data_IF_692044183566
#
_entry.id   IF_692044183566
#
_cell.length_a   1.000
_cell.length_b   1.000
_cell.length_c   1.000
_cell.angle_alpha   90.00
_cell.angle_beta   90.00
_cell.angle_gamma   90.00
#
_symmetry.space_group_name_H-M   'P 1'
#
loop_
_entity.id
_entity.type
_entity.pdbx_description
1 polymer ?
#
# COMPACT_ATOMS: atom_id res chain seq x y z
N UNK A 1 54.81 45.63 55.80
CA UNK A 1 54.01 44.94 55.41
C UNK A 1 54.29 44.07 54.53
N UNK A 2 53.65 42.35 54.62
CA UNK A 2 54.75 41.12 54.02
C UNK A 2 53.00 40.64 53.68
N UNK A 3 53.46 40.47 52.87
CA UNK A 3 52.14 39.73 51.74
C UNK A 3 52.18 38.18 51.96
N UNK A 4 51.28 37.87 52.77
CA UNK A 4 51.50 35.70 53.19
C UNK A 4 51.27 35.04 51.44
N UNK A 5 51.39 34.16 51.10
CA UNK A 5 51.53 33.21 50.26
C UNK A 5 50.56 32.44 50.47
N UNK A 6 49.34 32.39 49.37
CA UNK A 6 48.32 31.97 48.86
C UNK A 6 49.17 30.41 48.89
N UNK A 7 48.23 29.31 49.82
CA UNK A 7 48.73 27.88 49.23
C UNK A 7 47.80 27.23 48.23
N UNK A 8 48.50 27.07 46.74
CA UNK A 8 48.00 26.95 45.81
C UNK A 8 47.31 25.55 45.66
N UNK A 9 45.89 24.82 45.80
CA UNK A 9 45.70 23.53 46.05
C UNK A 9 45.79 22.89 44.86
N UNK A 10 46.80 21.96 44.31
CA UNK A 10 46.76 21.45 43.25
C UNK A 10 45.94 20.87 43.15
N UNK A 11 44.63 21.10 41.54
CA UNK A 11 43.92 19.70 41.66
C UNK A 11 44.16 18.35 41.32
N UNK A 12 44.25 17.70 42.25
CA UNK A 12 44.71 16.48 41.64
C UNK A 12 43.62 15.81 40.35
N UNK A 13 44.71 16.28 39.07
CA UNK A 13 43.96 15.77 37.89
C UNK A 13 44.37 14.30 37.79
N UNK A 14 44.00 13.38 38.47
CA UNK A 14 44.16 12.20 37.84
C UNK A 14 43.35 11.62 36.80
N UNK A 15 44.16 11.36 35.70
CA UNK A 15 43.90 11.18 34.83
C UNK A 15 43.74 9.87 34.02
N UNK A 16 42.37 9.23 33.48
CA UNK A 16 41.75 8.15 33.06
C UNK A 16 42.75 7.21 32.84
N UNK A 17 42.10 5.75 33.50
CA UNK A 17 43.27 4.76 32.77
C UNK A 17 42.67 4.44 31.44
N UNK A 18 43.96 3.88 30.86
CA UNK A 18 43.25 3.15 29.42
C UNK A 18 42.27 1.81 29.65
N UNK A 19 42.35 1.52 30.76
CA UNK A 19 41.37 0.39 31.20
C UNK A 19 40.01 0.95 31.17
N UNK A 20 39.99 1.81 31.76
CA UNK A 20 38.55 2.76 32.30
C UNK A 20 38.06 2.46 30.79
N UNK A 21 39.14 3.90 29.61
CA UNK A 21 38.72 4.15 28.72
C UNK A 21 37.76 2.55 27.97
N UNK A 22 38.45 1.55 27.80
CA UNK A 22 38.35 0.88 27.30
C UNK A 22 36.95 -0.35 27.78
N UNK A 23 36.74 -0.07 29.20
CA UNK A 23 35.21 -0.95 29.79
C UNK A 23 34.45 0.35 29.00
N UNK A 24 34.44 1.38 29.22
CA UNK A 24 33.50 2.57 28.71
C UNK A 24 32.99 2.59 27.38
N UNK A 25 34.02 2.23 26.60
CA UNK A 25 33.40 2.11 25.11
C UNK A 25 33.59 1.15 24.31
N UNK A 26 33.35 0.14 25.55
CA UNK A 26 32.87 -1.14 25.35
C UNK A 26 31.47 -1.20 25.62
N UNK A 27 31.39 -0.78 27.32
CA UNK A 27 29.37 -0.45 27.46
C UNK A 27 28.81 0.62 26.31
N UNK A 28 29.00 1.44 25.51
CA UNK A 28 28.51 2.30 24.65
C UNK A 28 28.35 1.67 23.50
N UNK A 29 29.40 0.97 23.21
CA UNK A 29 28.90 -0.08 21.95
C UNK A 29 28.27 -1.51 21.90
N UNK A 30 28.07 -1.64 23.21
CA UNK A 30 27.24 -2.81 23.85
C UNK A 30 25.58 -2.13 23.95
N UNK A 31 25.37 -0.94 24.41
CA UNK A 31 24.23 -0.57 24.55
C UNK A 31 23.94 0.05 23.25
N UNK A 32 24.80 0.71 22.20
CA UNK A 32 24.11 0.81 20.51
C UNK A 32 23.88 -0.57 19.89
N UNK A 33 24.78 -1.82 20.48
CA UNK A 33 24.06 -3.42 19.73
C UNK A 33 22.76 -3.92 20.20
N UNK A 34 22.42 -3.30 21.01
CA UNK A 34 20.94 -3.36 21.90
C UNK A 34 19.82 -2.93 21.24
N UNK A 35 20.37 -1.63 21.02
CA UNK A 35 19.32 -0.40 20.56
C UNK A 35 19.13 -0.91 19.05
N UNK A 36 19.47 -1.28 18.41
CA UNK A 36 19.64 -1.10 17.04
C UNK A 36 18.47 -2.24 16.44
N UNK A 37 17.98 -3.03 17.62
CA UNK A 37 16.72 -4.04 16.93
C UNK A 37 15.08 -3.62 16.98
N UNK A 38 15.05 -2.68 17.76
CA UNK A 38 13.84 -2.27 18.21
C UNK A 38 13.10 -1.09 17.15
N UNK A 39 13.58 -0.74 16.08
CA UNK A 39 13.39 0.55 15.45
C UNK A 39 12.56 0.19 13.87
N UNK A 40 12.85 -1.19 13.38
CA UNK A 40 12.21 -1.71 12.41
C UNK A 40 10.87 -2.26 12.64
N UNK A 41 9.59 -1.60 12.30
CA UNK A 41 8.68 -2.28 12.62
C UNK A 41 7.49 -2.26 11.85
N UNK A 42 7.86 -3.94 10.85
CA UNK A 42 7.45 -4.24 10.17
C UNK A 42 6.09 -3.38 9.85
N UNK A 43 5.01 -3.57 10.47
CA UNK A 43 3.56 -3.63 10.55
C UNK A 43 3.44 -2.22 9.86
N UNK A 44 4.17 -1.07 9.96
CA UNK A 44 3.66 0.27 9.94
C UNK A 44 4.27 0.26 8.56
N UNK A 45 5.08 -0.29 7.31
CA UNK A 45 5.25 -0.03 5.82
C UNK A 45 3.80 -0.84 5.49
N UNK A 46 3.24 -2.03 6.14
CA UNK A 46 1.88 -2.43 6.02
C UNK A 46 1.16 -1.70 5.27
N UNK A 47 0.51 -0.99 6.52
CA UNK A 47 -0.38 -0.05 6.38
C UNK A 47 0.17 1.18 5.32
N UNK A 48 0.93 1.51 5.09
CA UNK A 48 1.46 2.45 4.41
C UNK A 48 1.06 2.21 2.92
N UNK A 49 1.54 0.81 2.74
CA UNK A 49 1.44 0.35 1.65
C UNK A 49 -0.31 -0.04 0.72
N UNK A 50 -0.85 -0.27 1.92
CA UNK A 50 -2.25 -0.16 1.86
C UNK A 50 -3.01 0.85 1.57
N UNK A 51 -2.53 2.10 2.53
CA UNK A 51 -2.89 3.14 2.58
C UNK A 51 -2.73 4.55 1.07
N UNK A 52 -1.64 3.48 0.39
CA UNK A 52 -1.13 4.14 -1.19
C UNK A 52 -1.57 3.59 -2.09
N UNK A 53 -2.65 2.88 -1.83
CA UNK A 53 -3.87 1.95 -3.00
C UNK A 53 -4.83 2.75 -2.84
N UNK A 54 -5.27 2.76 -1.36
CA UNK A 54 -6.41 3.85 -1.55
C UNK A 54 -6.30 5.19 -1.69
N UNK A 55 -4.94 5.83 -1.67
CA UNK A 55 -4.68 7.25 -2.40
C UNK A 55 -4.26 6.87 -3.93
N UNK A 56 -4.06 6.14 -4.45
CA UNK A 56 -3.89 6.01 -5.88
C UNK A 56 -6.03 6.10 -6.24
N UNK A 57 -6.38 5.34 -5.54
CA UNK A 57 -7.88 5.50 -6.02
C UNK A 57 -8.59 6.47 -6.31
N UNK A 58 -8.55 7.29 -5.03
CA UNK A 58 -8.83 9.28 -5.41
C UNK A 58 -8.30 9.87 -6.35
N UNK A 59 -6.81 9.58 -6.47
CA UNK A 59 -6.20 10.53 -7.26
C UNK A 59 -6.65 9.91 -8.94
N UNK A 60 -6.67 8.69 -9.24
CA UNK A 60 -7.85 8.33 -10.52
C UNK A 60 -8.94 8.74 -10.95
N UNK A 61 -9.74 9.03 -9.76
CA UNK A 61 -10.70 9.37 -9.66
C UNK A 61 -10.97 10.94 -10.17
N UNK A 62 -10.12 11.53 -9.44
CA UNK A 62 -10.13 13.16 -9.89
C UNK A 62 -9.25 13.42 -11.20
N UNK A 63 -8.25 12.15 -11.57
CA UNK A 63 -7.60 12.40 -12.77
C UNK A 63 -8.45 11.96 -13.93
N UNK A 64 -9.45 11.17 -13.69
CA UNK A 64 -9.96 10.69 -15.22
C UNK A 64 -11.18 11.55 -15.39
N UNK A 65 -11.37 12.83 -14.28
CA UNK A 65 -11.90 13.44 -14.98
C UNK A 65 -11.97 15.09 -15.15
N UNK A 66 -10.41 15.26 -15.11
CA UNK A 66 -9.67 15.59 -15.36
C UNK A 66 -8.98 15.55 -17.04
N UNK A 67 -9.31 14.62 -16.96
CA UNK A 67 -8.30 14.00 -18.66
C UNK A 67 -9.38 13.74 -19.59
N UNK A 68 -10.15 13.46 -19.53
CA UNK A 68 -11.39 13.00 -20.14
C UNK A 68 -11.03 11.58 -20.55
N UNK A 69 -10.32 10.71 -19.53
CA UNK A 69 -10.22 9.38 -20.13
C UNK A 69 -10.58 8.42 -18.67
N UNK A 70 -10.60 7.42 -19.26
CA UNK A 70 -11.01 5.86 -18.06
C UNK A 70 -9.45 5.54 -17.80
N UNK A 71 -9.35 5.30 -16.39
CA UNK A 71 -8.73 4.52 -15.40
C UNK A 71 -9.17 3.35 -15.17
N UNK A 72 -8.40 2.56 -14.79
CA UNK A 72 -8.50 1.08 -14.24
C UNK A 72 -7.48 1.09 -13.44
N UNK A 73 -8.09 0.90 -12.21
CA UNK A 73 -6.53 0.23 -10.95
C UNK A 73 -6.70 -1.54 -11.27
N UNK A 74 -5.74 -2.29 -12.14
CA UNK A 74 -5.90 -3.68 -11.96
C UNK A 74 -5.10 -3.99 -10.99
N UNK A 75 -5.46 -5.31 -10.71
CA UNK A 75 -5.18 -6.35 -9.50
C UNK A 75 -4.74 -7.52 -9.72
N UNK A 76 -3.49 -8.23 -9.63
CA UNK A 76 -2.90 -9.96 -10.33
C UNK A 76 -2.95 -9.98 -8.98
N UNK A 77 -3.83 -10.74 -8.74
CA UNK A 77 -3.89 -12.11 -7.83
C UNK A 77 -2.78 -13.55 -7.38
N UNK A 78 -1.59 -13.27 -6.90
CA UNK A 78 -0.77 -14.62 -7.43
C UNK A 78 -0.81 -15.63 -6.96
N UNK A 79 -2.08 -15.42 -5.52
CA UNK A 79 -1.51 -16.57 -4.42
C UNK A 79 -0.18 -16.72 -4.11
N UNK A 80 0.29 -18.15 -3.58
CA UNK A 80 1.03 -18.58 -3.01
C UNK A 80 2.50 -18.32 -4.06
N UNK A 81 2.51 -18.30 -5.15
CA UNK A 81 3.71 -18.73 -6.03
C UNK A 81 4.21 -17.44 -6.22
N UNK A 82 3.58 -16.25 -6.19
CA UNK A 82 4.19 -14.79 -5.82
C UNK A 82 3.82 -13.23 -5.58
N UNK A 83 4.28 -12.01 -5.37
CA UNK A 83 3.98 -11.40 -5.04
C UNK A 83 2.57 -10.69 -5.76
N UNK A 84 1.29 -10.47 -4.62
CA UNK A 84 0.55 -9.60 -5.64
C UNK A 84 0.85 -8.41 -6.26
N UNK A 85 0.13 -7.97 -7.25
CA UNK A 85 1.16 -7.07 -8.62
C UNK A 85 -0.44 -5.48 -8.68
N UNK A 86 -0.17 -4.86 -8.09
CA UNK A 86 -1.23 -3.68 -8.12
C UNK A 86 -0.42 -2.13 -9.53
N UNK A 87 -1.42 -2.05 -10.33
CA UNK A 87 -0.73 -1.07 -11.18
C UNK A 87 -2.17 0.02 -12.03
N UNK A 88 -1.74 0.73 -12.60
CA UNK A 88 -2.58 1.72 -13.36
C UNK A 88 -2.55 1.81 -15.17
N UNK A 89 -3.65 1.53 -15.16
CA UNK A 89 -3.39 1.55 -16.67
C UNK A 89 -4.72 2.79 -17.41
N UNK A 90 -4.53 2.91 -18.63
CA UNK A 90 -5.97 4.28 -19.19
C UNK A 90 -6.27 3.78 -20.60
N UNK A 91 -7.30 4.33 -21.01
CA UNK A 91 -7.82 4.19 -22.11
C UNK A 91 -8.21 5.58 -22.33
N UNK A 92 -8.29 5.61 -23.83
CA UNK A 92 -8.51 6.65 -24.32
C UNK A 92 -9.91 6.79 -24.96
N UNK A 93 -10.41 5.48 -25.41
CA UNK A 93 -11.60 5.15 -25.56
C UNK A 93 -12.90 5.11 -24.28
N UNK A 94 -13.91 5.37 -24.88
CA UNK A 94 -15.13 5.55 -23.87
C UNK A 94 -15.65 3.98 -23.42
N UNK A 95 -15.64 3.88 -22.41
CA UNK A 95 -15.78 2.19 -21.75
C UNK A 95 -16.82 2.55 -20.68
N UNK A 96 -17.82 1.58 -21.17
CA UNK A 96 -19.04 1.30 -20.10
C UNK A 96 -18.43 0.27 -19.02
N UNK A 97 -19.31 0.14 -17.83
CA UNK A 97 -19.07 -1.04 -16.60
C UNK A 97 -19.66 -2.30 -17.30
N UNK A 98 -18.12 -3.05 -17.58
CA UNK A 98 -18.26 -4.50 -17.52
C UNK A 98 -19.81 -5.06 -17.47
N UNK A 99 -20.80 -5.35 -17.98
CA UNK A 99 -21.85 -6.00 -17.51
C UNK A 99 -21.62 -7.50 -16.97
N UNK A 100 -22.36 -7.93 -16.26
CA UNK A 100 -22.18 -9.40 -14.94
C UNK A 100 -22.38 -10.66 -16.03
N UNK A 101 -22.64 -10.52 -17.43
CA UNK A 101 -22.68 -11.01 -18.43
C UNK A 101 -21.13 -11.29 -19.34
N UNK A 102 -20.82 -10.00 -19.50
CA UNK A 102 -19.13 -9.99 -19.86
C UNK A 102 -18.38 -10.72 -19.02
N UNK A 103 -18.48 -9.72 -17.33
CA UNK A 103 -17.74 -10.18 -17.00
C UNK A 103 -17.43 -12.12 -16.32
N UNK A 104 -18.68 -12.49 -16.73
CA UNK A 104 -19.21 -14.29 -16.29
C UNK A 104 -18.42 -14.61 -17.47
N UNK A 105 -18.38 -14.16 -18.93
CA UNK A 105 -17.72 -14.88 -20.16
C UNK A 105 -16.40 -14.36 -20.05
N UNK A 106 -15.85 -13.00 -19.29
CA UNK A 106 -14.51 -13.46 -19.43
C UNK A 106 -13.21 -14.20 -18.40
N UNK A 107 -14.78 -14.75 -17.11
CA UNK A 107 -14.64 -15.73 -16.42
C UNK A 107 -13.84 -16.92 -17.05
N UNK A 108 -15.11 -17.36 -17.72
CA UNK A 108 -15.33 -18.72 -18.01
C UNK A 108 -13.92 -18.68 -19.21
N UNK A 109 -13.67 -18.07 -19.94
CA UNK A 109 -12.60 -18.13 -20.83
C UNK A 109 -11.53 -17.85 -20.28
N UNK A 110 -10.81 -18.71 -19.41
CA UNK A 110 -9.22 -19.09 -19.34
C UNK A 110 -8.47 -18.62 -20.83
N UNK A 111 -7.90 -17.66 -21.02
CA UNK A 111 -6.82 -17.86 -21.84
C UNK A 111 -7.52 -16.59 -23.23
N UNK A 112 -7.38 -15.60 -23.11
CA UNK A 112 -7.19 -14.67 -23.75
C UNK A 112 -6.35 -13.25 -23.47
N UNK A 113 -5.83 -12.87 -22.64
CA UNK A 113 -4.81 -11.54 -22.15
C UNK A 113 -4.73 -10.88 -23.28
N UNK A 114 -4.71 -10.74 -24.55
CA UNK A 114 -4.93 -10.70 -25.99
C UNK A 114 -5.70 -9.16 -26.41
N UNK A 115 -6.90 -9.97 -25.98
CA UNK A 115 -8.59 -8.91 -26.33
C UNK A 115 -8.37 -7.85 -25.25
N UNK A 116 -7.76 -8.20 -24.26
CA UNK A 116 -8.17 -6.77 -23.12
C UNK A 116 -6.78 -6.26 -23.20
N UNK A 117 -5.77 -6.18 -23.50
CA UNK A 117 -4.68 -5.23 -23.98
C UNK A 117 -4.80 -4.51 -24.97
N UNK A 118 -5.83 -4.45 -25.73
CA UNK A 118 -5.96 -4.01 -26.89
C UNK A 118 -6.27 -2.18 -27.00
N UNK A 119 -7.01 -1.90 -24.94
CA UNK A 119 -7.72 -0.65 -25.18
C UNK A 119 -7.65 -0.39 -24.22
N UNK A 120 -6.90 -0.88 -23.50
CA UNK A 120 -5.77 0.01 -22.01
C UNK A 120 -4.43 -0.52 -22.10
N UNK A 121 -3.63 0.55 -22.14
CA UNK A 121 -2.74 0.86 -22.09
C UNK A 121 -1.57 1.32 -20.93
N UNK A 122 -0.77 0.75 -20.38
CA UNK A 122 0.11 1.83 -19.12
C UNK A 122 0.64 2.69 -19.64
N UNK A 123 -0.13 4.21 -19.29
CA UNK A 123 -0.02 5.78 -19.50
C UNK A 123 1.27 6.23 -18.84
N UNK A 124 2.78 5.71 -19.17
CA UNK A 124 4.04 6.31 -19.05
C UNK A 124 3.88 8.22 -18.82
N UNK A 125 2.30 8.38 -19.14
CA UNK A 125 2.32 10.18 -18.97
C UNK A 125 1.75 10.22 -17.31
N UNK A 126 1.17 9.34 -17.04
CA UNK A 126 0.87 9.04 -15.23
C UNK A 126 2.20 8.45 -14.94
N UNK A 127 3.07 9.67 -14.29
CA UNK A 127 4.16 9.56 -13.72
C UNK A 127 4.23 8.46 -12.90
N UNK A 128 5.15 7.42 -13.01
CA UNK A 128 5.60 6.46 -12.12
C UNK A 128 4.88 5.85 -11.02
N UNK A 129 3.30 5.21 -11.21
CA UNK A 129 2.88 4.35 -11.30
C UNK A 129 3.30 2.70 -12.18
N UNK A 130 4.31 2.17 -12.66
CA UNK A 130 4.55 1.03 -13.18
C UNK A 130 4.18 -0.36 -12.52
N UNK A 131 4.27 -0.68 -12.94
CA UNK A 131 3.51 -2.71 -12.24
C UNK A 131 4.27 -2.78 -10.83
N UNK A 132 3.66 -2.50 -9.71
CA UNK A 132 4.00 -2.49 -8.30
C UNK A 132 3.72 -3.49 -7.46
N UNK A 133 4.79 -4.39 -6.68
CA UNK A 133 4.29 -5.22 -6.32
C UNK A 133 4.49 -4.85 -4.89
N UNK A 134 3.54 -5.72 -4.53
CA UNK A 134 2.85 -5.41 -2.45
C UNK A 134 4.05 -6.26 -2.00
N UNK A 135 4.02 -5.64 -0.93
CA UNK A 135 5.15 -6.00 0.29
C UNK A 135 5.13 -7.71 0.40
N UNK A 136 6.27 -8.38 0.19
CA UNK A 136 5.83 -10.00 0.52
C UNK A 136 4.71 -10.82 1.23
N UNK A 137 4.51 -10.14 2.52
CA UNK A 137 3.56 -10.09 3.20
C UNK A 137 2.55 -10.19 3.23
N UNK A 138 1.83 -9.23 2.35
CA UNK A 138 0.93 -8.57 2.40
C UNK A 138 -0.01 -9.13 1.12
N UNK A 139 -0.94 -10.09 0.76
CA UNK A 139 -1.76 -10.57 0.00
C UNK A 139 -3.60 -10.13 -0.15
N UNK A 140 -3.90 -10.23 -1.99
CA UNK A 140 -5.44 -9.31 -2.31
C UNK A 140 -6.07 -10.82 -1.39
N UNK A 141 -7.01 -11.26 -0.99
CA UNK A 141 -8.30 -11.83 -0.46
C UNK A 141 -9.13 -11.94 -1.65
N UNK A 142 -9.55 -10.75 -1.74
CA UNK A 142 -10.75 -10.61 -2.45
C UNK A 142 -11.33 -9.25 -2.98
N UNK A 143 -11.68 -9.26 -4.02
CA UNK A 143 -12.86 -7.67 -4.55
C UNK A 143 -14.04 -8.24 -4.54
N UNK A 144 -14.93 -7.58 -3.67
CA UNK A 144 -16.23 -7.90 -3.97
C UNK A 144 -16.69 -6.16 -4.85
N UNK A 145 -17.45 -6.63 -5.95
CA UNK A 145 -17.95 -5.53 -6.46
C UNK A 145 -19.31 -5.71 -6.16
N UNK A 146 -20.42 -4.33 -6.62
CA UNK A 146 -21.57 -3.86 -6.49
C UNK A 146 -22.17 -4.87 -7.13
N UNK A 147 -22.09 -5.00 -8.52
CA UNK A 147 -23.01 -5.75 -9.69
C UNK A 147 -22.60 -7.12 -9.70
N UNK A 148 -21.59 -7.86 -8.85
CA UNK A 148 -21.48 -9.10 -8.94
C UNK A 148 -21.73 -9.67 -7.29
N UNK A 149 -22.82 -10.94 -7.78
CA UNK A 149 -23.21 -11.52 -6.47
C UNK A 149 -22.00 -12.08 -5.70
N UNK A 150 -20.88 -12.70 -6.87
CA UNK A 150 -19.64 -13.45 -6.30
C UNK A 150 -17.93 -12.46 -6.46
N UNK A 151 -17.49 -12.97 -4.87
CA UNK A 151 -16.18 -11.94 -4.97
C UNK A 151 -15.14 -12.66 -5.82
N UNK A 152 -14.18 -11.77 -6.16
CA UNK A 152 -12.92 -11.97 -7.41
C UNK A 152 -12.29 -12.45 -6.31
N UNK A 153 -11.38 -13.90 -6.31
CA UNK A 153 -10.58 -14.23 -5.18
C UNK A 153 -9.18 -14.87 -5.60
N UNK A 154 -9.24 -14.83 -7.18
CA UNK A 154 -7.61 -14.86 -7.42
C UNK A 154 -8.13 -14.83 -8.67
N UNK A 155 -6.58 -14.33 -10.10
CA UNK A 155 -6.72 -13.98 -11.29
C UNK A 155 -6.16 -12.35 -11.16
N UNK A 156 -7.48 -11.79 -12.19
CA UNK A 156 -7.03 -10.37 -12.02
C UNK A 156 -8.30 -9.76 -11.64
N UNK A 157 -8.39 -8.49 -10.95
CA UNK A 157 -9.24 -7.95 -10.80
C UNK A 157 -8.86 -6.59 -11.21
N UNK A 158 -9.98 -5.69 -11.22
CA UNK A 158 -9.78 -4.30 -12.17
C UNK A 158 -10.94 -3.55 -11.42
N UNK A 159 -10.56 -2.04 -10.88
CA UNK A 159 -11.79 -1.15 -10.45
C UNK A 159 -11.45 0.05 -11.77
N UNK A 160 -12.43 0.46 -12.24
CA UNK A 160 -12.88 1.08 -13.49
C UNK A 160 -13.14 2.85 -12.86
N UNK A 161 -12.54 3.59 -13.42
CA UNK A 161 -12.93 4.92 -12.79
C UNK A 161 -13.21 5.81 -14.13
N UNK A 162 -13.97 6.17 -14.60
CA UNK A 162 -14.90 7.13 -16.00
C UNK A 162 -14.74 8.29 -15.90
N UNK A 163 -14.43 9.03 -17.30
CA UNK A 163 -14.64 10.31 -17.23
C UNK A 163 -15.43 11.31 -16.59
N UNK A 164 -16.91 10.67 -16.26
CA UNK A 164 -18.30 10.78 -16.17
C UNK A 164 -18.22 11.43 -14.34
N UNK A 165 -16.79 11.07 -14.09
CA UNK A 165 -16.76 11.05 -12.31
C UNK A 165 -17.59 9.70 -12.08
N UNK A 166 -18.09 8.93 -12.72
CA UNK A 166 -18.66 7.56 -11.42
C UNK A 166 -17.11 6.46 -11.74
N UNK A 167 -16.83 5.97 -10.33
CA UNK A 167 -16.10 4.97 -10.38
C UNK A 167 -17.03 3.45 -10.34
N UNK A 168 -16.30 2.32 -10.52
CA UNK A 168 -16.70 0.92 -10.09
C UNK A 168 -17.12 1.23 -8.72
N UNK A 169 -18.42 0.51 -8.25
CA UNK A 169 -18.08 0.41 -6.45
C UNK A 169 -17.53 -1.07 -6.18
N UNK A 170 -16.73 -1.21 -5.66
CA UNK A 170 -16.28 -2.15 -5.16
C UNK A 170 -15.71 -2.08 -3.30
N UNK A 171 -15.02 -3.31 -2.96
CA UNK A 171 -14.79 -3.15 -1.84
C UNK A 171 -13.45 -4.16 -1.82
N UNK A 172 -12.22 -3.67 -1.66
CA UNK A 172 -11.03 -4.67 -1.97
C UNK A 172 -10.26 -5.26 -0.15
N UNK A 173 -10.16 -6.12 0.00
CA UNK A 173 -9.83 -7.24 0.99
C UNK A 173 -8.08 -7.72 0.84
N UNK A 174 -7.60 -6.76 1.62
CA UNK A 174 -6.01 -7.34 1.97
C UNK A 174 -5.57 -7.70 3.31
N UNK A 175 -5.00 -9.04 3.13
CA UNK A 175 -4.30 -9.61 4.74
C UNK A 175 -3.06 -9.35 4.69
N UNK A 176 -2.37 -9.61 5.88
CA UNK A 176 -1.44 -10.52 5.60
C UNK A 176 -1.11 -12.08 5.19
N UNK A 177 -0.32 -12.88 4.87
CA UNK A 177 -0.38 -14.04 4.80
C UNK A 177 -0.69 -15.12 6.07
N UNK A 178 -0.49 -14.74 6.87
CA UNK A 178 -1.04 -15.12 8.50
C UNK A 178 -2.19 -14.58 8.88
N UNK A 179 -2.95 -13.91 7.67
CA UNK A 179 -4.27 -13.44 8.68
C UNK A 179 -4.30 -12.65 9.91
N UNK A 180 -2.93 -12.07 10.64
CA UNK A 180 -3.09 -11.12 11.57
C UNK A 180 -3.62 -9.89 11.52
N UNK A 181 -3.36 -9.32 10.29
CA UNK A 181 -3.59 -7.84 10.01
C UNK A 181 -4.62 -8.06 8.80
N UNK A 182 -5.67 -7.55 8.74
CA UNK A 182 -6.66 -7.07 7.83
C UNK A 182 -6.92 -6.06 7.42
N UNK A 183 -7.56 -5.51 6.34
CA UNK A 183 -7.68 -3.98 5.83
C UNK A 183 -8.83 -4.13 4.34
N UNK A 184 -9.83 -3.60 4.89
CA UNK A 184 -10.87 -3.20 3.81
C UNK A 184 -10.69 -1.66 2.97
N UNK A 185 -10.31 -1.80 1.60
CA UNK A 185 -10.51 -0.35 1.12
C UNK A 185 -11.94 -0.74 -0.14
N UNK A 186 -13.07 0.33 0.55
CA UNK A 186 -14.64 0.41 0.09
C UNK A 186 -14.46 1.61 -1.10
N UNK A 187 -14.57 1.38 -2.04
CA UNK A 187 -14.68 2.30 -3.13
C UNK A 187 -16.08 2.91 -3.60
N UNK A 188 -16.59 4.07 -3.07
CA UNK A 188 -18.00 4.48 -3.10
C UNK A 188 -18.67 4.88 -4.70
N UNK A 189 -18.86 4.75 -5.73
CA UNK A 189 -19.74 5.56 -6.37
C UNK A 189 -19.56 6.97 -6.40
N UNK A 190 -19.56 7.68 -7.61
CA UNK A 190 -20.14 8.60 -8.31
C UNK A 190 -18.95 10.06 -6.86
N UNK A 191 -18.62 9.46 -5.79
CA UNK A 191 -17.81 10.44 -5.04
C UNK A 191 -16.37 10.05 -5.58
N UNK A 192 -16.01 8.84 -5.58
CA UNK A 192 -14.81 8.43 -5.49
C UNK A 192 -14.08 8.56 -4.36
N UNK A 193 -14.93 8.29 -2.99
CA UNK A 193 -14.80 8.80 -1.83
C UNK A 193 -14.08 7.15 -1.64
N UNK A 194 -13.11 7.11 -0.57
CA UNK A 194 -12.53 5.53 -0.41
C UNK A 194 -12.44 5.78 0.89
N UNK A 195 -12.92 4.72 1.66
CA UNK A 195 -13.03 4.21 3.10
C UNK A 195 -11.92 3.13 3.39
N UNK A 196 -10.89 3.51 4.35
CA UNK A 196 -10.13 2.22 4.53
C UNK A 196 -10.14 1.62 6.01
N UNK A 197 -10.39 0.77 6.87
CA UNK A 197 -11.04 0.33 7.53
C UNK A 197 -9.92 -0.29 7.73
N UNK A 198 -9.65 -0.70 9.05
CA UNK A 198 -9.15 -2.33 9.77
C UNK A 198 -10.23 -3.55 10.07
N UNK A 199 -9.67 -4.67 9.72
CA UNK A 199 -10.69 -5.77 9.35
C UNK A 199 -10.81 -6.23 8.03
N UNK A 200 -11.40 -6.99 7.94
CA UNK A 200 -12.44 -7.86 6.70
C UNK A 200 -14.06 -7.31 6.57
N UNK A 201 -14.35 -6.11 6.19
CA UNK A 201 -15.30 -5.50 6.26
C UNK A 201 -16.18 -5.84 4.90
N UNK A 202 -17.29 -6.36 4.53
CA UNK A 202 -17.47 -6.52 3.46
C UNK A 202 -18.64 -5.75 2.94
N UNK A 203 -18.59 -5.23 1.47
CA UNK A 203 -18.95 -3.96 0.93
C UNK A 203 -20.21 -4.01 1.44
N UNK A 204 -21.37 -4.63 1.31
CA UNK A 204 -22.38 -4.35 1.68
C UNK A 204 -23.04 -3.31 3.38
N UNK A 205 -21.65 -3.55 3.89
CA UNK A 205 -21.89 -2.73 5.42
C UNK A 205 -21.32 -1.59 4.94
N UNK A 206 -20.78 -1.14 3.90
CA UNK A 206 -20.40 0.58 3.52
C UNK A 206 -21.76 0.95 3.27
N UNK A 207 -22.80 0.18 2.63
CA UNK A 207 -23.73 1.12 2.19
C UNK A 207 -24.60 1.41 3.22
N UNK A 208 -24.70 1.45 4.32
CA UNK A 208 -25.92 1.59 5.34
C UNK A 208 -25.24 2.81 6.61
N UNK A 209 -24.51 3.21 6.32
CA UNK A 209 -23.59 4.54 6.70
C UNK A 209 -23.62 5.56 5.77
#
# INVERSE_FOLDING_TARGET
>A
MAIKPTKNNGRNSRGFTLIEILIVMGLIAFIILMGVRKLQNPNTTLKQAVKQIATMSRELHVRSKLSGVTFRLAFEMNGKKSADRVWVEASTQKITFPSEKELKEKRDRRSDPEKDKSLFSIDKRIGSHGVRELPSNLKIRRIEYAQLENAVSGGMGYVHYLPEGVVEEAAIHIATEDDALKWTIAIHPLTGRVDLVNGDVPLKEFKEQ
#
